data_IF_637617506168
#
_entry.id   IF_637617506168
#
_cell.length_a   1.000
_cell.length_b   1.000
_cell.length_c   1.000
_cell.angle_alpha   90.00
_cell.angle_beta   90.00
_cell.angle_gamma   90.00
#
_symmetry.space_group_name_H-M   'P 1'
#
loop_
_entity.id
_entity.type
_entity.pdbx_description
1 polymer ?
#
# COMPACT_ATOMS: atom_id res chain seq x y z
N UNK A 1 5.36 6.32 -24.67
CA UNK A 1 4.59 5.24 -24.23
C UNK A 1 4.53 3.92 -23.82
N UNK A 2 4.65 4.34 -22.52
CA UNK A 2 4.81 3.32 -21.66
C UNK A 2 3.55 2.14 -22.06
N UNK A 3 4.12 0.82 -22.71
CA UNK A 3 3.11 -0.09 -22.41
C UNK A 3 2.90 -0.79 -21.15
N UNK A 4 1.61 -1.12 -20.34
CA UNK A 4 1.08 -1.40 -19.80
C UNK A 4 1.26 -3.03 -20.40
N UNK A 5 2.48 -3.64 -20.09
CA UNK A 5 2.62 -5.46 -20.30
C UNK A 5 1.44 -5.97 -19.11
N UNK A 6 1.16 -5.88 -19.40
CA UNK A 6 -0.74 -7.03 -18.76
C UNK A 6 0.42 -8.56 -18.79
N UNK A 7 0.87 -8.52 -17.64
CA UNK A 7 1.12 -10.03 -17.70
C UNK A 7 0.05 -11.01 -16.94
N UNK A 8 -0.17 -11.91 -17.71
CA UNK A 8 -1.01 -13.07 -17.11
C UNK A 8 -0.54 -14.21 -16.27
N UNK A 9 -0.95 -14.88 -15.65
CA UNK A 9 -0.23 -15.36 -14.85
C UNK A 9 -0.22 -17.06 -15.52
N UNK A 10 0.80 -17.59 -15.59
CA UNK A 10 0.66 -19.23 -16.06
C UNK A 10 0.58 -20.06 -15.15
N UNK A 11 0.98 -19.65 -14.08
CA UNK A 11 0.44 -20.88 -12.83
C UNK A 11 0.08 -19.83 -11.37
N UNK A 12 -0.58 -20.32 -10.84
CA UNK A 12 -0.88 -20.54 -9.55
C UNK A 12 0.02 -19.25 -8.42
N UNK A 13 1.47 -20.10 -8.02
CA UNK A 13 2.53 -19.03 -7.61
C UNK A 13 2.88 -17.64 -8.54
N UNK A 14 2.85 -18.01 -10.00
CA UNK A 14 3.08 -16.42 -10.56
C UNK A 14 1.81 -15.29 -10.54
N UNK A 15 0.59 -16.44 -10.32
CA UNK A 15 -0.46 -15.20 -10.22
C UNK A 15 -0.39 -14.41 -8.71
N UNK A 16 -0.23 -15.11 -7.57
CA UNK A 16 -0.09 -14.92 -5.84
C UNK A 16 1.18 -13.48 -6.25
N UNK A 17 2.45 -13.88 -7.02
CA UNK A 17 3.13 -12.93 -7.09
C UNK A 17 3.24 -11.81 -7.92
N UNK A 18 1.87 -11.95 -8.81
CA UNK A 18 1.67 -10.54 -9.34
C UNK A 18 0.63 -9.90 -8.45
N UNK A 19 -0.03 -10.52 -8.00
CA UNK A 19 -1.26 -10.27 -6.90
C UNK A 19 -0.32 -9.33 -5.71
N UNK A 20 0.49 -9.85 -5.17
CA UNK A 20 1.67 -9.30 -4.12
C UNK A 20 1.83 -8.14 -4.81
N UNK A 21 2.76 -8.30 -6.02
CA UNK A 21 3.51 -6.95 -6.30
C UNK A 21 2.25 -5.65 -6.50
N UNK A 22 1.29 -5.72 -6.74
CA UNK A 22 0.05 -4.72 -7.38
C UNK A 22 -0.47 -4.38 -5.97
N UNK A 23 -0.79 -5.15 -5.04
CA UNK A 23 -1.01 -5.02 -3.77
C UNK A 23 0.14 -3.61 -2.94
N UNK A 24 1.55 -4.05 -3.27
CA UNK A 24 2.37 -3.05 -2.81
C UNK A 24 2.24 -2.04 -3.56
N UNK A 25 2.17 -2.36 -4.64
CA UNK A 25 2.10 -0.85 -5.78
C UNK A 25 1.22 0.42 -5.00
N UNK A 26 -0.01 -0.39 -4.95
CA UNK A 26 -1.48 -0.02 -4.27
C UNK A 26 -0.85 0.46 -3.23
N UNK A 27 -0.62 -0.20 -1.95
CA UNK A 27 -0.09 0.25 -0.70
C UNK A 27 0.99 1.41 -0.82
N UNK A 28 1.78 1.69 -1.42
CA UNK A 28 2.25 2.78 -1.99
C UNK A 28 1.81 4.07 -2.40
N UNK A 29 0.78 3.80 -2.83
CA UNK A 29 -0.07 4.84 -3.85
C UNK A 29 -0.92 5.25 -2.56
N UNK A 30 -1.65 4.77 -2.63
CA UNK A 30 -2.13 5.20 -0.88
C UNK A 30 -1.61 6.11 0.01
N UNK A 31 0.07 5.87 0.40
CA UNK A 31 0.72 6.50 1.00
C UNK A 31 1.24 8.12 0.53
N UNK A 32 1.39 7.98 -0.76
CA UNK A 32 1.45 8.90 -1.70
C UNK A 32 -0.45 9.98 -1.20
N UNK A 33 -1.25 9.44 -1.75
CA UNK A 33 -2.35 9.99 -1.48
C UNK A 33 -2.65 10.79 0.28
N UNK A 34 -2.71 9.86 1.04
CA UNK A 34 -2.02 10.20 1.97
C UNK A 34 -1.17 11.29 2.39
N UNK A 35 -0.03 11.35 2.26
CA UNK A 35 0.75 12.61 1.99
C UNK A 35 0.75 13.62 1.38
N UNK A 36 -0.45 13.60 0.34
CA UNK A 36 -0.52 14.78 -0.20
C UNK A 36 -2.13 15.03 0.79
N UNK A 37 -2.69 14.75 0.92
CA UNK A 37 -3.83 15.34 1.62
C UNK A 37 -3.17 15.75 3.26
N UNK A 38 -1.69 15.54 3.67
CA UNK A 38 -1.24 15.44 5.24
C UNK A 38 -1.18 17.21 4.66
N UNK A 39 -0.60 17.26 3.56
CA UNK A 39 0.02 18.52 2.85
C UNK A 39 -1.12 19.66 2.91
N UNK A 40 -2.04 19.04 2.22
CA UNK A 40 -3.34 20.31 2.31
C UNK A 40 -3.81 20.42 3.46
N UNK A 41 -3.71 19.54 4.53
CA UNK A 41 -4.84 19.68 5.75
C UNK A 41 -3.80 20.40 6.67
N UNK A 42 -2.47 20.18 6.82
CA UNK A 42 -1.65 20.66 7.77
C UNK A 42 -1.38 22.02 7.16
N UNK A 43 -0.92 22.54 6.15
CA UNK A 43 -0.78 23.54 5.66
C UNK A 43 -1.60 24.79 6.80
N UNK A 44 -2.81 24.80 7.17
CA UNK A 44 -2.93 26.23 8.07
C UNK A 44 -2.51 25.97 9.27
N UNK A 45 -1.80 25.17 9.75
CA UNK A 45 -1.18 24.94 11.13
C UNK A 45 0.48 24.73 11.14
N UNK A 46 0.97 25.41 10.21
CA UNK A 46 2.23 25.72 9.44
C UNK A 46 2.89 24.25 9.73
N UNK A 47 2.23 22.95 9.15
CA UNK A 47 2.64 21.52 9.30
C UNK A 47 3.64 21.69 10.73
N UNK A 48 3.00 21.90 11.63
CA UNK A 48 2.87 21.58 13.34
C UNK A 48 3.71 20.48 13.92
N UNK A 49 2.64 19.29 13.20
CA UNK A 49 2.83 17.90 13.37
C UNK A 49 3.75 17.31 12.09
N UNK A 50 4.15 16.63 12.75
CA UNK A 50 4.69 15.55 11.96
C UNK A 50 4.02 14.74 10.37
N UNK A 51 4.30 13.73 9.61
CA UNK A 51 3.32 13.07 9.09
C UNK A 51 3.17 12.17 9.82
N UNK A 52 3.81 11.18 10.63
CA UNK A 52 3.69 10.22 11.86
C UNK A 52 2.70 10.84 12.68
N UNK A 53 2.93 11.65 13.60
CA UNK A 53 2.09 12.08 14.06
C UNK A 53 0.85 12.57 13.70
N UNK A 54 0.58 12.89 12.29
CA UNK A 54 -1.09 13.12 11.33
C UNK A 54 -1.45 11.94 11.34
N UNK A 55 -0.35 10.88 11.00
CA UNK A 55 -1.28 9.56 10.43
C UNK A 55 -2.16 8.67 11.92
N UNK A 56 -1.24 9.05 12.95
CA UNK A 56 -1.95 8.43 13.96
C UNK A 56 -2.95 9.14 14.97
N UNK A 57 -2.96 10.12 14.65
CA UNK A 57 -4.20 11.48 15.31
C UNK A 57 -5.24 11.49 14.52
N UNK A 58 -4.83 11.66 13.15
CA UNK A 58 -5.94 12.08 12.18
C UNK A 58 -6.45 10.93 11.33
N UNK A 59 -5.36 10.61 10.51
CA UNK A 59 -5.79 9.29 9.19
C UNK A 59 -6.15 8.42 10.11
N UNK A 60 -5.82 7.83 11.76
CA UNK A 60 -6.32 6.61 11.94
C UNK A 60 -7.34 6.73 12.69
N UNK A 61 -8.33 8.33 12.99
CA UNK A 61 -9.60 8.42 13.31
C UNK A 61 -10.42 8.38 11.97
N UNK A 62 -9.83 8.45 10.44
CA UNK A 62 -10.47 8.10 9.26
C UNK A 62 -10.80 6.75 8.75
N UNK A 63 -10.23 5.61 9.71
CA UNK A 63 -10.18 3.99 9.99
C UNK A 63 -8.82 4.19 8.60
N UNK A 64 -7.92 4.97 8.32
CA UNK A 64 -6.83 3.95 7.29
C UNK A 64 -5.72 3.04 7.41
N UNK A 65 -5.35 2.62 9.26
CA UNK A 65 -5.13 1.78 9.35
C UNK A 65 -5.67 0.43 9.13
N UNK A 66 -7.30 0.83 9.27
CA UNK A 66 -7.95 -0.61 8.86
C UNK A 66 -8.31 -0.86 7.21
N UNK A 67 -7.56 0.47 6.29
CA UNK A 67 -7.68 0.11 5.15
C UNK A 67 -6.93 -0.25 4.47
N UNK A 68 -5.58 -0.37 5.53
CA UNK A 68 -3.85 -0.48 5.09
C UNK A 68 -3.93 -2.28 5.42
N UNK A 69 -4.50 -2.23 6.67
CA UNK A 69 -4.72 -3.97 7.11
C UNK A 69 -5.70 -4.99 6.71
N UNK A 70 -6.46 -4.41 5.67
CA UNK A 70 -7.13 -5.70 4.40
C UNK A 70 -7.65 -4.62 3.24
N UNK A 71 -6.43 -4.85 2.42
CA UNK A 71 -6.48 -4.53 1.46
C UNK A 71 -6.47 -5.27 0.22
N UNK A 72 -7.60 -5.37 0.29
CA UNK A 72 -8.53 -6.43 -1.07
C UNK A 72 -10.48 -6.35 -1.06
N UNK A 73 -10.58 -6.69 -2.03
CA UNK A 73 -11.84 -6.80 -2.28
C UNK A 73 -12.62 -7.61 -2.07
N UNK A 74 -13.38 -7.49 -0.51
CA UNK A 74 -14.41 -8.98 0.06
C UNK A 74 -15.57 -9.18 -0.84
N UNK A 75 -15.76 -8.07 -1.97
CA UNK A 75 -16.81 -8.41 -2.87
C UNK A 75 -16.59 -9.57 -4.38
N UNK A 76 -14.78 -9.87 -4.19
CA UNK A 76 -14.40 -10.94 -5.02
C UNK A 76 -13.96 -12.28 -4.41
N UNK A 77 -13.43 -11.78 -3.15
CA UNK A 77 -12.79 -12.73 -2.39
C UNK A 77 -13.29 -13.04 -0.78
N UNK A 78 -12.70 -14.37 -0.75
CA UNK A 78 -13.21 -15.11 0.70
C UNK A 78 -12.09 -13.94 2.06
N UNK A 79 -12.26 -13.34 2.97
CA UNK A 79 -11.28 -12.45 3.79
C UNK A 79 -10.98 -13.73 4.32
N UNK A 80 -11.14 -14.51 4.92
CA UNK A 80 -10.23 -16.03 5.54
C UNK A 80 -9.64 -16.41 4.48
N UNK A 81 -9.31 -16.40 3.67
CA UNK A 81 -8.50 -17.44 2.30
C UNK A 81 -7.58 -16.23 1.77
N UNK A 82 -7.78 -14.97 1.88
CA UNK A 82 -6.71 -13.93 0.94
C UNK A 82 -5.95 -13.28 2.33
N UNK A 83 -4.56 -14.17 2.20
CA UNK A 83 -3.57 -13.51 3.06
C UNK A 83 -3.05 -12.48 2.95
N UNK A 84 -2.91 -12.31 1.40
CA UNK A 84 -2.44 -11.12 1.23
C UNK A 84 -2.84 -9.87 1.33
N UNK A 85 -4.43 -9.95 1.54
CA UNK A 85 -5.35 -8.69 2.58
C UNK A 85 -4.93 -7.85 3.17
N UNK A 86 -3.98 -9.04 4.47
CA UNK A 86 -3.43 -8.61 5.88
C UNK A 86 -1.81 -7.79 5.43
N UNK A 87 -1.73 -6.66 5.71
CA UNK A 87 -0.85 -5.74 5.81
C UNK A 87 0.85 -6.88 6.82
N UNK A 88 0.05 -7.81 7.43
CA UNK A 88 1.44 -8.54 8.00
C UNK A 88 1.89 -9.48 6.95
N UNK A 89 1.36 -10.17 5.94
CA UNK A 89 1.23 -11.02 5.36
C UNK A 89 2.38 -10.76 3.80
N UNK A 90 1.77 -9.20 3.98
CA UNK A 90 2.24 -8.84 2.75
C UNK A 90 3.61 -8.52 3.04
N UNK A 91 3.94 -7.41 4.03
CA UNK A 91 5.22 -7.66 4.46
C UNK A 91 6.48 -8.49 5.01
N UNK A 92 5.97 -9.70 5.42
CA UNK A 92 6.80 -10.44 5.41
C UNK A 92 7.11 -11.11 4.56
N UNK A 93 6.32 -10.97 2.98
CA UNK A 93 6.84 -11.49 2.21
C UNK A 93 7.31 -10.40 1.49
N UNK A 94 7.53 -9.59 1.50
CA UNK A 94 8.18 -8.06 1.37
C UNK A 94 9.93 -8.21 1.79
N UNK A 95 10.08 -8.74 2.88
CA UNK A 95 11.63 -8.75 3.87
C UNK A 95 11.93 -9.88 2.65
N UNK A 96 12.14 -10.61 1.72
CA UNK A 96 12.07 -11.81 0.98
C UNK A 96 12.52 -11.07 -0.02
N UNK A 97 12.01 -9.96 -0.86
CA UNK A 97 12.35 -9.16 -2.01
C UNK A 97 12.89 -7.94 -1.90
N UNK A 98 14.04 -7.62 -1.98
CA UNK A 98 14.71 -6.52 -1.95
C UNK A 98 14.17 -5.88 -2.97
N UNK A 99 13.31 -4.54 -2.44
CA UNK A 99 12.45 -3.33 -3.05
C UNK A 99 13.33 -3.41 -4.19
N UNK A 100 12.10 -3.39 -5.66
CA UNK A 100 13.36 -2.70 -6.72
C UNK A 100 13.22 -0.97 -6.41
N UNK A 101 14.32 -0.54 -6.28
CA UNK A 101 14.30 0.93 -6.24
C UNK A 101 14.21 1.31 -4.81
N UNK A 102 15.51 1.08 -4.28
CA UNK A 102 16.38 2.24 -3.60
C UNK A 102 16.55 3.10 -4.30
N UNK A 103 15.91 4.50 -4.60
CA UNK A 103 15.74 6.00 -5.43
C UNK A 103 17.05 6.03 -5.14
N UNK A 104 18.50 5.74 -5.93
CA UNK A 104 19.51 6.38 -5.96
C UNK A 104 19.29 7.72 -6.42
N UNK A 105 18.98 8.58 -5.18
CA UNK A 105 18.36 9.96 -5.18
C UNK A 105 20.17 10.53 -5.88
N UNK A 106 20.54 10.96 -7.42
CA UNK A 106 21.07 12.00 -8.09
C UNK A 106 21.18 13.04 -7.16
#
# INVERSE_FOLDING_TARGET
MWELQIKSAKTELEAEELLLRSLQYLERYIYLILFNAYLHLEKKDSWGRSFTQWMEQVAARAGVYRILDRLGFSEFENPRDTDLARLRHRWQRQEVRQLPVRGQFI
#
